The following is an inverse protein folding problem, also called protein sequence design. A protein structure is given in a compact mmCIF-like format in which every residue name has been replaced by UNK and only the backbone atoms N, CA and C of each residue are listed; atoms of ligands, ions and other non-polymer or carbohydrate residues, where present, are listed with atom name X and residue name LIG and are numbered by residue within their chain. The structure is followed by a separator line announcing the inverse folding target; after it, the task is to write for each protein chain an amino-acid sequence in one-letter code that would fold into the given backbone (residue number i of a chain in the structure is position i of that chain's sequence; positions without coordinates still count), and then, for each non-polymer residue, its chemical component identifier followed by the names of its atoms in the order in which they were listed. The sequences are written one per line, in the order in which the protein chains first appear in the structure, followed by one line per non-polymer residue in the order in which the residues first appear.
data_IF_956236759237
#
_entry.id   IF_956236759237
#
_cell.length_a   1.000
_cell.length_b   1.000
_cell.length_c   1.000
_cell.angle_alpha   90.00
_cell.angle_beta   90.00
_cell.angle_gamma   90.00
#
_symmetry.space_group_name_H-M   'P 1'
#
loop_
_entity.id
_entity.type
_entity.pdbx_description
1 polymer ?
#
# COMPACT_ATOMS: atom_id res chain seq x y z
N UNK A 1 -18.13 -21.83 -49.92
CA UNK A 1 -19.29 -21.59 -48.42
C UNK A 1 -18.36 -21.01 -47.62
N UNK A 2 -19.40 -19.97 -47.15
CA UNK A 2 -18.51 -18.64 -46.13
C UNK A 2 -18.81 -18.87 -45.09
N UNK A 3 -17.84 -19.27 -44.19
CA UNK A 3 -17.77 -19.49 -42.98
C UNK A 3 -17.86 -18.40 -42.52
N UNK A 4 -18.78 -17.52 -41.66
CA UNK A 4 -18.80 -16.13 -40.83
C UNK A 4 -18.47 -16.72 -39.41
N UNK A 5 -17.46 -15.93 -38.38
CA UNK A 5 -17.26 -16.19 -36.95
C UNK A 5 -17.77 -14.85 -36.77
N UNK A 6 -18.62 -14.72 -35.72
CA UNK A 6 -18.97 -13.74 -35.13
C UNK A 6 -18.91 -13.86 -33.12
N UNK A 7 -17.48 -13.21 -32.73
CA UNK A 7 -17.43 -12.91 -32.10
C UNK A 7 -17.99 -12.35 -31.06
N UNK A 8 -19.30 -12.44 -29.96
CA UNK A 8 -19.63 -11.76 -29.07
C UNK A 8 -18.62 -11.61 -28.07
N UNK A 9 -19.01 -10.40 -27.24
CA UNK A 9 -18.23 -9.96 -25.48
C UNK A 9 -19.24 -11.03 -25.02
N UNK A 10 -18.50 -11.74 -24.32
CA UNK A 10 -19.81 -12.27 -23.41
C UNK A 10 -19.98 -11.28 -22.30
N UNK A 11 -21.44 -10.92 -21.75
CA UNK A 11 -22.29 -9.97 -21.10
C UNK A 11 -21.59 -9.91 -19.63
N UNK A 12 -21.00 -11.39 -19.15
CA UNK A 12 -21.11 -11.50 -17.71
C UNK A 12 -19.40 -12.31 -17.42
N UNK A 13 -18.36 -11.32 -17.91
CA UNK A 13 -17.19 -11.05 -17.48
C UNK A 13 -17.14 -9.79 -16.71
N UNK A 14 -16.84 -9.79 -15.58
CA UNK A 14 -16.76 -8.53 -15.09
C UNK A 14 -15.61 -7.27 -15.67
N UNK A 15 -16.19 -6.23 -15.60
CA UNK A 15 -15.20 -5.29 -16.53
C UNK A 15 -13.71 -5.74 -15.82
N UNK A 16 -12.58 -6.16 -16.90
CA UNK A 16 -11.28 -6.32 -16.31
C UNK A 16 -11.18 -5.08 -15.40
N UNK A 17 -10.67 -5.05 -14.34
CA UNK A 17 -10.43 -4.02 -13.71
C UNK A 17 -9.95 -3.13 -14.20
N UNK A 18 -10.79 -1.93 -15.15
CA UNK A 18 -10.09 -0.70 -15.12
C UNK A 18 -9.08 0.31 -15.05
N UNK A 19 -8.09 -0.43 -15.27
CA UNK A 19 -6.87 0.66 -14.91
C UNK A 19 -5.84 1.29 -13.56
N UNK A 20 -7.17 0.97 -12.60
CA UNK A 20 -7.11 1.72 -10.99
C UNK A 20 -6.80 0.74 -10.16
N UNK A 21 -5.24 0.93 -9.68
CA UNK A 21 -4.65 0.36 -8.71
C UNK A 21 -5.70 0.33 -7.44
N UNK A 22 -5.08 -0.76 -6.70
CA UNK A 22 -5.86 -0.96 -5.39
C UNK A 22 -4.64 -0.84 -4.49
N UNK A 23 -4.38 0.57 -4.11
CA UNK A 23 -2.76 0.43 -3.28
C UNK A 23 -3.25 0.05 -1.55
N UNK A 24 -2.20 -0.18 -1.20
CA UNK A 24 -2.51 -0.11 0.61
C UNK A 24 -0.54 -0.29 0.86
N UNK A 25 -0.43 0.57 2.34
CA UNK A 25 0.88 0.70 2.52
C UNK A 25 1.38 -0.79 3.56
N UNK A 26 2.91 -1.13 3.70
CA UNK A 26 3.24 -1.72 4.59
C UNK A 26 3.98 -1.17 5.36
N UNK A 27 4.11 -0.86 6.55
CA UNK A 27 4.98 -0.33 7.47
C UNK A 27 5.53 -1.03 8.25
N UNK A 28 6.77 -0.86 8.58
CA UNK A 28 7.62 -1.73 9.71
C UNK A 28 9.05 -1.06 10.24
N UNK A 29 9.88 -1.06 11.01
CA UNK A 29 10.92 -0.94 11.25
C UNK A 29 12.07 -1.96 12.12
N UNK A 30 13.30 -1.73 12.07
CA UNK A 30 13.93 -2.92 12.54
C UNK A 30 14.34 -3.15 13.90
N UNK A 31 13.98 -1.68 14.66
CA UNK A 31 13.71 -1.45 15.94
C UNK A 31 12.25 -2.12 16.69
N UNK A 32 11.66 -2.52 15.31
CA UNK A 32 10.00 -3.08 16.28
C UNK A 32 9.86 -4.49 15.02
N UNK A 33 10.77 -5.78 15.59
CA UNK A 33 10.37 -6.78 14.74
C UNK A 33 9.43 -7.90 14.55
N UNK A 34 8.27 -6.97 15.84
CA UNK A 34 6.89 -7.62 15.61
C UNK A 34 5.88 -6.48 15.44
N UNK A 35 6.71 -5.60 14.48
CA UNK A 35 5.83 -4.25 14.60
C UNK A 35 5.53 -3.95 12.98
N UNK A 36 5.41 -5.53 11.83
CA UNK A 36 4.98 -4.94 10.76
C UNK A 36 3.82 -4.84 10.78
N UNK A 37 3.03 -3.70 10.03
CA UNK A 37 1.50 -3.41 10.04
C UNK A 37 1.56 -2.95 8.69
N UNK A 38 0.21 -3.25 8.29
CA UNK A 38 -0.52 -2.93 7.39
C UNK A 38 -1.93 -1.86 7.29
N UNK A 39 -1.93 -0.99 6.15
CA UNK A 39 -3.09 -0.39 5.92
C UNK A 39 -4.52 -1.27 5.64
N UNK A 40 -5.52 -0.82 4.93
CA UNK A 40 -6.40 -0.91 5.13
C UNK A 40 -6.39 -1.01 2.80
N UNK A 41 -6.36 -2.24 2.24
CA UNK A 41 -6.62 -2.25 0.68
C UNK A 41 -7.68 -0.68 0.17
N UNK A 42 -7.30 0.30 -0.66
CA UNK A 42 -8.18 1.11 -1.19
C UNK A 42 -7.99 1.20 -2.45
N UNK A 43 -9.59 0.11 -2.62
CA UNK A 43 -9.54 0.07 -4.26
C UNK A 43 -9.91 0.77 -5.09
N UNK A 44 -9.72 1.01 -6.48
CA UNK A 44 -10.02 1.53 -7.69
C UNK A 44 -9.51 3.03 -7.54
N UNK A 45 -8.21 3.12 -6.86
CA UNK A 45 -7.85 4.71 -6.62
C UNK A 45 -6.20 5.06 -6.87
N UNK A 46 -6.01 5.97 -7.49
CA UNK A 46 -4.79 6.55 -8.06
C UNK A 46 -4.19 7.50 -6.63
N UNK A 47 -5.65 8.09 -5.70
CA UNK A 47 -4.73 9.01 -4.71
C UNK A 47 -5.55 8.43 -3.24
N UNK A 48 -5.05 7.19 -2.91
CA UNK A 48 -5.85 6.43 -1.76
C UNK A 48 -5.48 7.58 -0.25
N UNK A 49 -6.36 7.44 0.52
CA UNK A 49 -6.60 7.89 1.67
C UNK A 49 -7.13 7.13 2.62
N UNK A 50 -5.96 7.04 3.45
CA UNK A 50 -5.91 5.44 4.31
C UNK A 50 -6.53 5.80 5.50
N UNK A 51 -6.40 7.16 6.28
CA UNK A 51 -6.78 7.69 7.09
C UNK A 51 -6.62 6.41 8.82
N UNK A 52 -5.54 6.19 8.80
CA UNK A 52 -5.28 4.95 9.85
C UNK A 52 -4.04 5.42 10.49
N UNK A 53 -4.17 5.26 12.10
CA UNK A 53 -3.05 5.54 12.89
C UNK A 53 -2.67 4.43 13.64
N UNK A 54 -1.14 3.79 13.64
CA UNK A 54 -0.44 2.58 13.88
C UNK A 54 0.22 3.47 15.40
N UNK A 55 0.53 2.40 16.21
CA UNK A 55 1.59 2.47 17.40
C UNK A 55 2.60 1.37 16.83
N UNK A 56 3.82 1.53 17.80
CA UNK A 56 4.89 1.41 17.16
C UNK A 56 5.88 1.24 18.58
N UNK A 57 6.35 0.49 19.34
CA UNK A 57 6.77 0.16 20.26
C UNK A 57 8.11 -0.08 20.12
N UNK A 58 9.23 1.17 19.94
CA UNK A 58 10.16 1.24 19.66
C UNK A 58 11.01 0.90 20.31
N UNK A 59 12.33 0.59 20.12
CA UNK A 59 13.40 0.12 21.02
C UNK A 59 14.21 1.39 20.90
N UNK A 60 14.54 2.41 21.68
CA UNK A 60 15.60 3.49 21.41
C UNK A 60 16.95 3.40 21.24
N UNK A 61 17.68 1.96 21.80
CA UNK A 61 18.98 1.42 21.55
C UNK A 61 18.85 0.81 19.93
N UNK A 62 18.10 0.82 19.23
CA UNK A 62 18.34 0.38 17.77
C UNK A 62 17.35 1.57 16.52
N UNK A 63 17.87 0.79 15.29
CA UNK A 63 17.33 1.38 14.37
C UNK A 63 16.42 2.36 14.12
N UNK A 64 15.80 3.62 14.40
CA UNK A 64 14.53 4.40 14.22
C UNK A 64 14.30 4.99 12.86
N UNK A 65 14.57 3.72 12.24
CA UNK A 65 13.78 3.63 10.54
C UNK A 65 12.49 3.40 10.38
N UNK A 66 11.52 4.00 10.16
CA UNK A 66 10.20 3.27 9.49
C UNK A 66 10.31 3.25 7.98
N UNK A 67 10.26 2.15 7.85
CA UNK A 67 10.14 1.93 6.14
C UNK A 67 8.60 1.39 6.42
N UNK A 68 8.35 2.48 5.22
CA UNK A 68 6.72 2.27 4.22
C UNK A 68 6.76 1.92 2.85
N UNK A 69 6.13 0.93 2.33
CA UNK A 69 5.86 0.50 1.53
C UNK A 69 4.17 0.35 0.45
N UNK A 70 4.47 1.23 -0.23
CA UNK A 70 3.10 1.36 -1.32
C UNK A 70 3.54 0.20 -1.93
N UNK A 71 2.23 -0.67 -1.63
CA UNK A 71 1.87 -2.30 -2.92
C UNK A 71 0.45 -1.80 -3.20
N UNK A 72 0.68 -2.20 -4.51
CA UNK A 72 -1.11 -2.02 -5.37
C UNK A 72 -1.52 -3.40 -5.10
N UNK A 73 -2.20 -4.16 -4.81
CA UNK A 73 -3.32 -5.28 -4.29
C UNK A 73 -3.72 -5.83 -6.13
N UNK A 74 -2.86 -6.52 -6.32
CA UNK A 74 -3.47 -7.39 -7.69
C UNK A 74 -4.02 -8.57 -7.78
N UNK A 75 -4.18 -9.22 -9.06
CA UNK A 75 -5.36 -10.46 -8.75
C UNK A 75 -4.86 -11.70 -8.37
N UNK A 76 -3.13 -11.82 -9.03
CA UNK A 76 -2.69 -12.99 -8.60
C UNK A 76 -1.41 -12.50 -7.60
N UNK A 77 -0.90 -11.03 -8.21
CA UNK A 77 0.39 -10.97 -7.29
C UNK A 77 0.56 -9.31 -6.76
N UNK A 78 0.66 -9.17 -5.67
CA UNK A 78 0.95 -7.88 -4.99
C UNK A 78 1.86 -7.05 -5.96
N UNK A 79 2.27 -5.52 -6.52
CA UNK A 79 2.88 -5.58 -7.11
C UNK A 79 3.68 -4.16 -5.99
N UNK A 80 4.66 -3.97 -5.90
CA UNK A 80 5.59 -2.72 -5.08
C UNK A 80 5.54 -1.72 -6.40
N UNK A 81 4.65 -0.43 -5.46
CA UNK A 81 4.71 0.71 -6.26
C UNK A 81 5.73 1.78 -6.04
N UNK A 82 6.00 2.02 -4.97
CA UNK A 82 7.31 2.78 -3.55
C UNK A 82 7.61 2.45 -2.63
N UNK A 83 8.50 3.00 -2.07
CA UNK A 83 9.27 3.01 -0.75
C UNK A 83 9.80 4.11 -0.49
N UNK A 84 9.14 4.66 0.72
CA UNK A 84 9.37 5.89 1.69
C UNK A 84 10.46 5.06 2.85
N UNK A 85 11.26 5.83 3.18
CA UNK A 85 12.09 5.85 4.65
C UNK A 85 11.68 7.05 5.01
N UNK A 86 11.36 6.77 6.36
CA UNK A 86 10.92 7.84 7.75
C UNK A 86 11.87 8.33 8.67
N UNK A 87 12.80 8.91 8.92
CA UNK A 87 13.21 8.34 10.33
C UNK A 87 12.55 8.99 11.25
N UNK A 88 12.66 8.22 12.24
CA UNK A 88 11.47 8.52 13.70
C UNK A 88 12.24 9.28 15.06
N UNK A 89 13.71 8.69 15.01
CA UNK A 89 14.60 9.41 16.30
C UNK A 89 13.80 10.62 16.45
N UNK A 90 13.80 11.65 15.78
CA UNK A 90 13.04 12.93 15.91
C UNK A 90 11.42 12.83 16.65
N UNK A 91 11.08 11.65 16.08
CA UNK A 91 9.12 11.72 16.65
C UNK A 91 9.04 11.86 18.03
N UNK A 92 7.83 12.38 18.33
CA UNK A 92 7.87 12.60 20.03
C UNK A 92 7.23 11.30 20.17
N UNK A 93 7.42 10.70 21.46
CA UNK A 93 6.59 9.22 21.81
C UNK A 93 5.19 9.71 22.32
N UNK A 94 5.08 11.02 21.93
CA UNK A 94 4.05 11.51 23.21
C UNK A 94 2.68 12.35 21.97
N UNK A 95 3.50 12.16 20.88
CA UNK A 95 2.48 12.79 19.98
C UNK A 95 2.19 12.39 18.68
N UNK A 96 0.86 12.49 18.11
CA UNK A 96 0.14 12.07 16.60
C UNK A 96 1.03 13.25 15.71
N UNK A 97 1.79 12.97 14.66
CA UNK A 97 2.43 13.29 14.02
C UNK A 97 1.97 13.10 12.40
N UNK A 98 1.07 13.97 11.75
CA UNK A 98 0.70 13.91 10.86
C UNK A 98 1.89 13.96 9.89
N UNK A 99 2.29 13.29 9.07
CA UNK A 99 3.53 13.48 7.69
C UNK A 99 2.62 12.84 6.39
N UNK A 100 2.52 13.91 5.25
CA UNK A 100 2.11 13.46 4.13
C UNK A 100 3.33 12.45 3.37
N UNK A 101 3.07 11.64 3.15
CA UNK A 101 4.26 10.92 2.60
C UNK A 101 3.90 10.34 1.24
N UNK A 102 5.09 11.34 0.29
CA UNK A 102 5.53 11.28 -0.86
C UNK A 102 6.03 9.95 -1.53
N UNK A 103 5.18 9.75 -2.01
CA UNK A 103 6.08 8.60 -3.28
C UNK A 103 6.98 8.48 -4.66
N UNK A 104 8.11 8.23 -4.78
CA UNK A 104 8.35 8.63 -6.13
C UNK A 104 7.76 8.23 -7.66
#
# INVERSE_FOLDING_TARGET
MISSLSIRPEPDHPPLQVDRPDPYLVLWTPGAPHGRRKTRTVKNTHRPVWDQCFDFMLDPQHDTELRVHLMDRGAAVDQLLGKVRVDISELPLDKELYQELRFP
#
